data_IF_726200478192
#
_entry.id   IF_726200478192
#
_cell.length_a   1.000
_cell.length_b   1.000
_cell.length_c   1.000
_cell.angle_alpha   90.00
_cell.angle_beta   90.00
_cell.angle_gamma   90.00
#
_symmetry.space_group_name_H-M   'P 1'
#
loop_
_entity.id
_entity.type
_entity.pdbx_description
1 polymer ?
#
# COMPACT_ATOMS: atom_id res chain seq x y z
N UNK A 1 -23.20 43.57 34.17
CA UNK A 1 -21.88 43.47 34.02
C UNK A 1 -21.49 42.69 33.05
N UNK A 2 -20.29 42.91 32.40
CA UNK A 2 -20.46 42.67 30.79
C UNK A 2 -18.94 42.12 31.16
N UNK A 3 -19.23 40.15 30.67
CA UNK A 3 -18.33 39.81 30.57
C UNK A 3 -17.08 39.94 29.49
N UNK A 4 -15.75 39.66 29.47
CA UNK A 4 -14.33 39.81 28.84
C UNK A 4 -14.09 38.78 27.88
N UNK A 5 -14.24 39.38 26.42
CA UNK A 5 -13.56 37.94 25.93
C UNK A 5 -12.38 37.34 26.09
N UNK A 6 -12.21 36.03 26.25
CA UNK A 6 -11.16 35.04 26.05
C UNK A 6 -10.19 35.78 25.47
N UNK A 7 -8.73 35.78 25.82
CA UNK A 7 -7.41 36.22 25.33
C UNK A 7 -7.02 34.96 24.46
N UNK A 8 -6.78 35.28 23.21
CA UNK A 8 -5.61 34.73 21.79
C UNK A 8 -4.71 33.77 22.60
N UNK A 9 -4.44 32.91 21.96
CA UNK A 9 -3.07 32.15 23.05
C UNK A 9 -1.99 32.69 22.06
N UNK A 10 -0.99 33.74 22.30
CA UNK A 10 0.54 34.44 22.08
C UNK A 10 1.61 32.91 21.05
N UNK A 11 0.98 32.94 20.25
CA UNK A 11 2.71 32.36 19.31
C UNK A 11 4.12 32.99 19.32
N UNK A 12 4.90 32.63 19.14
CA UNK A 12 6.25 32.88 19.25
C UNK A 12 6.70 33.67 17.61
N UNK A 13 7.06 35.09 17.75
CA UNK A 13 7.37 35.58 16.82
C UNK A 13 8.10 34.73 15.60
N UNK A 14 7.70 34.81 14.51
CA UNK A 14 8.47 34.43 13.49
C UNK A 14 9.95 34.82 13.13
N UNK A 15 10.83 34.46 13.07
CA UNK A 15 12.05 35.99 12.40
C UNK A 15 12.17 36.47 11.02
N UNK A 16 12.17 37.79 11.20
CA UNK A 16 11.51 38.24 9.98
C UNK A 16 13.00 37.71 8.91
N UNK A 17 12.70 36.67 7.97
CA UNK A 17 14.09 36.77 7.23
C UNK A 17 14.03 38.02 5.67
N UNK A 18 13.47 39.32 6.18
CA UNK A 18 13.60 40.47 4.64
C UNK A 18 14.62 41.07 4.62
N UNK A 19 15.78 39.99 5.00
CA UNK A 19 17.03 40.53 4.35
C UNK A 19 17.34 40.02 3.03
N UNK A 20 17.01 40.09 1.78
CA UNK A 20 17.41 39.01 1.08
C UNK A 20 17.91 40.23 0.28
N UNK A 21 19.29 39.93 0.48
CA UNK A 21 20.17 40.42 -0.58
C UNK A 21 19.91 40.09 -2.38
N UNK A 22 19.50 40.99 -3.27
CA UNK A 22 18.89 41.17 -4.48
C UNK A 22 20.57 40.60 -5.33
N UNK A 23 20.71 39.70 -5.76
CA UNK A 23 21.88 39.62 -6.31
C UNK A 23 21.43 39.52 -7.41
N UNK A 24 22.75 40.55 -8.16
CA UNK A 24 22.45 40.87 -9.44
C UNK A 24 23.03 40.51 -10.56
N UNK A 25 21.84 40.51 -11.44
CA UNK A 25 21.79 39.33 -12.44
C UNK A 25 23.00 39.04 -13.25
N UNK A 26 23.93 40.03 -13.28
CA UNK A 26 25.59 39.57 -13.46
C UNK A 26 26.25 38.44 -12.91
N UNK A 27 26.60 38.96 -11.69
CA UNK A 27 26.60 37.55 -10.70
C UNK A 27 26.18 36.17 -10.92
N UNK A 28 24.42 36.61 -11.18
CA UNK A 28 23.85 35.05 -11.53
C UNK A 28 24.50 34.92 -12.16
N UNK A 29 24.40 34.77 -13.94
CA UNK A 29 24.62 34.80 -14.77
C UNK A 29 26.20 34.36 -15.09
N UNK A 30 27.62 34.81 -14.33
CA UNK A 30 29.22 34.35 -14.03
C UNK A 30 29.01 33.22 -13.10
N UNK A 31 27.81 32.78 -11.83
CA UNK A 31 27.74 31.71 -10.99
C UNK A 31 27.63 30.44 -12.08
N UNK A 32 26.73 30.58 -12.64
CA UNK A 32 26.07 29.11 -13.80
C UNK A 32 27.50 28.87 -15.18
N UNK A 33 27.99 30.31 -15.24
CA UNK A 33 29.04 30.04 -16.19
C UNK A 33 30.04 29.33 -15.44
N UNK A 34 30.60 30.06 -14.51
CA UNK A 34 31.57 29.13 -13.60
C UNK A 34 31.35 27.78 -13.20
N UNK A 35 30.06 27.39 -13.04
CA UNK A 35 29.72 25.90 -12.59
C UNK A 35 29.66 25.29 -13.82
N UNK A 36 30.02 25.40 -15.19
CA UNK A 36 29.59 24.67 -16.40
C UNK A 36 30.73 23.90 -16.91
N UNK A 37 32.23 24.72 -16.12
CA UNK A 37 33.54 24.49 -16.46
C UNK A 37 34.07 23.41 -15.39
N UNK A 38 33.52 23.01 -14.30
CA UNK A 38 33.32 22.46 -13.59
C UNK A 38 32.96 20.90 -13.68
N UNK A 39 32.19 20.90 -14.48
CA UNK A 39 31.02 19.46 -14.54
C UNK A 39 31.56 18.46 -15.48
N UNK A 40 32.59 18.54 -16.13
CA UNK A 40 32.88 18.10 -17.12
C UNK A 40 34.50 16.65 -16.78
N UNK A 41 34.47 16.53 -15.98
CA UNK A 41 35.18 15.51 -15.17
C UNK A 41 34.88 14.51 -13.63
N UNK A 42 33.38 14.01 -13.89
CA UNK A 42 32.91 13.18 -13.54
C UNK A 42 31.80 12.19 -14.24
N UNK A 43 33.00 11.21 -14.63
CA UNK A 43 32.46 10.26 -15.43
C UNK A 43 31.79 9.72 -14.40
N UNK A 44 30.45 9.21 -15.08
CA UNK A 44 29.49 8.16 -14.74
C UNK A 44 29.49 6.80 -13.64
N UNK A 45 29.74 7.33 -12.18
CA UNK A 45 30.17 6.60 -11.38
C UNK A 45 29.13 6.04 -9.76
N UNK A 46 28.12 7.48 -10.32
CA UNK A 46 26.81 6.93 -9.17
C UNK A 46 25.71 6.92 -9.69
N UNK A 47 25.26 6.38 -10.81
CA UNK A 47 23.96 5.63 -11.73
C UNK A 47 24.92 4.61 -12.12
N UNK A 48 25.04 3.11 -11.50
CA UNK A 48 25.27 2.01 -11.70
C UNK A 48 24.26 1.55 -12.60
N UNK A 49 24.05 1.87 -14.04
CA UNK A 49 23.42 1.67 -14.90
C UNK A 49 22.88 0.21 -14.99
N UNK A 50 21.47 -0.37 -15.08
CA UNK A 50 20.94 -1.27 -15.14
C UNK A 50 20.86 -1.46 -16.53
N UNK A 51 22.21 -2.58 -17.05
CA UNK A 51 22.44 -3.33 -18.35
C UNK A 51 21.16 -2.94 -18.86
N UNK A 52 20.91 -2.58 -20.17
CA UNK A 52 19.50 -2.53 -21.27
C UNK A 52 19.47 -3.96 -21.09
N UNK A 53 17.99 -4.62 -20.65
CA UNK A 53 18.29 -6.15 -20.67
C UNK A 53 18.05 -7.25 -21.91
N UNK A 54 18.85 -8.16 -22.09
CA UNK A 54 19.17 -8.89 -23.90
C UNK A 54 18.24 -8.87 -24.77
N UNK A 55 16.96 -9.25 -23.97
CA UNK A 55 15.60 -9.95 -24.27
C UNK A 55 14.93 -9.21 -23.15
N UNK A 56 13.67 -8.22 -23.39
CA UNK A 56 13.12 -7.60 -22.53
C UNK A 56 11.60 -8.70 -22.13
N UNK A 57 11.85 -9.12 -20.67
CA UNK A 57 10.75 -10.08 -20.62
C UNK A 57 9.39 -9.65 -20.55
N UNK A 58 8.31 -10.16 -20.78
CA UNK A 58 7.08 -9.57 -20.99
C UNK A 58 6.21 -10.55 -20.17
N UNK A 59 5.21 -9.82 -19.74
CA UNK A 59 4.31 -10.74 -19.01
C UNK A 59 3.54 -12.05 -20.16
N UNK A 60 3.45 -11.60 -21.18
CA UNK A 60 2.74 -12.37 -22.17
C UNK A 60 4.14 -13.88 -22.39
N UNK A 61 4.78 -13.84 -22.16
CA UNK A 61 5.94 -14.82 -22.24
C UNK A 61 5.34 -16.06 -20.75
N UNK A 62 4.79 -15.65 -20.18
CA UNK A 62 4.71 -16.80 -18.98
C UNK A 62 3.04 -17.67 -19.68
N UNK A 63 3.14 -17.36 -20.58
CA UNK A 63 1.78 -18.81 -21.05
C UNK A 63 0.26 -18.03 -21.09
N UNK A 64 -0.25 -18.56 -21.21
CA UNK A 64 -2.14 -18.33 -21.20
C UNK A 64 -2.25 -17.96 -19.95
N UNK A 65 -3.53 -17.34 -19.65
CA UNK A 65 -3.98 -16.93 -18.12
C UNK A 65 -4.36 -18.17 -17.63
N UNK A 66 -4.62 -18.55 -16.52
CA UNK A 66 -4.82 -19.84 -15.86
C UNK A 66 -4.35 -21.20 -16.21
N UNK A 67 -2.99 -21.34 -17.08
CA UNK A 67 -2.63 -22.39 -17.33
C UNK A 67 -1.93 -23.37 -16.02
N UNK A 68 -2.33 -24.40 -15.95
CA UNK A 68 -1.82 -25.52 -14.76
C UNK A 68 -0.39 -25.33 -14.74
N UNK A 69 -0.16 -24.88 -13.46
CA UNK A 69 1.55 -24.89 -13.33
C UNK A 69 1.64 -25.01 -11.42
N UNK A 70 2.22 -25.98 -11.08
CA UNK A 70 2.46 -26.26 -10.03
C UNK A 70 2.83 -25.06 -9.12
N UNK A 71 2.33 -24.46 -8.13
CA UNK A 71 2.90 -23.59 -7.34
C UNK A 71 4.23 -23.76 -6.64
N UNK A 72 4.87 -25.02 -6.57
CA UNK A 72 6.36 -25.19 -6.41
C UNK A 72 6.97 -25.15 -7.80
N UNK A 73 6.31 -24.76 -8.88
CA UNK A 73 7.69 -24.78 -9.99
C UNK A 73 8.43 -23.21 -10.12
N UNK A 74 9.46 -23.91 -9.62
CA UNK A 74 10.82 -22.38 -9.35
C UNK A 74 11.28 -22.13 -10.48
N UNK A 75 10.92 -22.49 -11.87
CA UNK A 75 11.47 -22.06 -12.94
C UNK A 75 10.16 -21.04 -13.33
N UNK A 76 9.54 -20.94 -13.17
CA UNK A 76 8.01 -20.14 -13.30
C UNK A 76 8.17 -18.62 -12.15
N UNK A 77 8.71 -19.22 -11.21
CA UNK A 77 9.29 -18.05 -10.26
C UNK A 77 10.20 -17.17 -11.20
N UNK A 78 11.47 -18.04 -10.88
CA UNK A 78 12.24 -17.43 -12.09
C UNK A 78 12.14 -16.65 -13.41
N UNK A 79 10.87 -16.85 -14.25
CA UNK A 79 10.79 -16.33 -15.26
C UNK A 79 10.06 -15.17 -14.34
N UNK A 80 8.76 -15.02 -13.44
CA UNK A 80 8.03 -14.31 -12.94
C UNK A 80 9.18 -13.16 -12.49
N UNK A 81 10.28 -13.43 -11.74
CA UNK A 81 11.51 -12.58 -11.09
C UNK A 81 11.80 -11.42 -12.45
N UNK A 82 12.29 -12.85 -13.17
CA UNK A 82 13.15 -11.26 -14.44
C UNK A 82 12.29 -10.45 -14.93
N UNK A 83 10.81 -10.85 -14.87
CA UNK A 83 10.29 -9.27 -15.78
C UNK A 83 10.81 -7.99 -14.93
N UNK A 84 11.32 -8.45 -13.44
CA UNK A 84 11.46 -6.72 -12.34
C UNK A 84 12.86 -6.06 -12.65
N UNK A 85 13.13 -5.00 -12.68
CA UNK A 85 14.23 -4.37 -12.86
C UNK A 85 15.24 -4.37 -11.39
N UNK A 86 15.49 -6.05 -10.51
CA UNK A 86 16.10 -5.79 -9.49
C UNK A 86 17.68 -5.14 -9.03
N UNK A 87 18.02 -5.02 -8.53
CA UNK A 87 19.39 -5.08 -8.56
C UNK A 87 19.92 -6.35 -8.03
N UNK A 88 21.27 -6.61 -8.77
CA UNK A 88 21.48 -8.10 -8.34
C UNK A 88 22.26 -8.46 -7.33
N UNK A 89 22.65 -7.00 -6.51
CA UNK A 89 22.89 -7.58 -4.59
C UNK A 89 22.24 -7.26 -4.19
N UNK A 90 20.87 -7.18 -4.83
CA UNK A 90 19.85 -6.91 -3.23
C UNK A 90 18.69 -7.67 -3.49
N UNK A 91 18.07 -8.11 -2.34
CA UNK A 91 17.14 -9.21 -1.76
C UNK A 91 15.98 -7.91 -1.12
N UNK A 92 15.04 -7.95 -2.25
CA UNK A 92 13.68 -7.14 -1.77
C UNK A 92 12.92 -7.94 -0.80
N UNK A 93 12.53 -7.65 0.28
CA UNK A 93 12.14 -8.37 1.20
C UNK A 93 10.98 -7.12 1.95
N UNK A 94 10.40 -6.09 1.26
CA UNK A 94 9.75 -5.20 1.51
C UNK A 94 8.50 -4.95 1.31
N UNK A 95 8.10 -5.78 0.91
CA UNK A 95 6.45 -5.90 -0.36
C UNK A 95 5.55 -4.89 0.76
N UNK A 96 5.43 -5.00 1.79
CA UNK A 96 4.20 -3.90 2.98
C UNK A 96 4.56 -2.50 2.59
N UNK A 97 5.50 -2.04 1.99
CA UNK A 97 6.01 -0.56 2.05
C UNK A 97 5.75 -0.24 0.52
N UNK A 98 6.83 -0.80 -0.17
CA UNK A 98 6.94 -0.47 -1.47
C UNK A 98 7.47 -1.81 -2.57
N UNK A 99 6.64 -2.38 -3.39
CA UNK A 99 7.74 -3.51 -4.60
C UNK A 99 7.79 -2.52 -5.88
N UNK A 100 8.75 -3.61 -6.18
CA UNK A 100 9.59 -2.86 -7.57
C UNK A 100 8.19 -2.87 -8.88
N UNK A 101 8.24 -2.34 -9.97
CA UNK A 101 7.25 -2.81 -10.64
C UNK A 101 8.17 -3.34 -12.01
N UNK A 102 7.23 -4.06 -12.41
CA UNK A 102 7.63 -4.63 -13.57
C UNK A 102 8.34 -3.88 -14.59
N UNK A 103 9.18 -3.80 -15.79
CA UNK A 103 9.52 -3.52 -16.53
C UNK A 103 8.77 -3.11 -17.70
N UNK A 104 7.54 -3.70 -18.41
CA UNK A 104 6.87 -3.42 -18.88
C UNK A 104 5.67 -2.39 -18.07
N UNK A 105 5.54 -2.30 -16.92
CA UNK A 105 4.51 -1.37 -16.54
C UNK A 105 5.20 0.31 -16.84
N UNK A 106 6.57 -0.17 -16.20
CA UNK A 106 7.44 1.34 -16.25
C UNK A 106 7.42 1.51 -17.67
N UNK A 107 7.98 0.89 -18.91
CA UNK A 107 7.94 1.30 -20.13
C UNK A 107 6.93 2.17 -20.51
N UNK A 108 5.31 1.18 -19.88
CA UNK A 108 3.99 1.69 -20.74
C UNK A 108 3.97 3.26 -20.11
N UNK A 109 4.28 3.39 -18.75
CA UNK A 109 3.48 4.64 -18.42
C UNK A 109 4.79 5.51 -18.74
N UNK A 110 6.17 5.40 -19.32
CA UNK A 110 6.82 6.55 -19.62
C UNK A 110 6.13 6.28 -21.49
N UNK A 111 6.05 5.39 -22.26
CA UNK A 111 5.30 5.89 -23.69
C UNK A 111 4.07 6.26 -23.41
N UNK A 112 3.49 6.80 -22.28
CA UNK A 112 1.68 7.31 -22.42
C UNK A 112 2.19 8.29 -22.19
N UNK A 113 3.36 9.09 -21.46
CA UNK A 113 3.65 9.56 -20.81
C UNK A 113 4.25 10.90 -22.44
N UNK A 114 5.07 10.12 -22.93
CA UNK A 114 6.08 10.51 -24.27
C UNK A 114 4.42 11.18 -25.44
N UNK A 115 3.54 10.22 -25.27
CA UNK A 115 2.21 10.25 -26.22
C UNK A 115 1.68 11.38 -25.97
N UNK A 116 1.17 11.54 -24.64
CA UNK A 116 0.48 13.02 -24.23
C UNK A 116 1.29 14.25 -24.26
N UNK A 117 2.61 14.21 -24.18
CA UNK A 117 3.49 15.74 -24.35
C UNK A 117 4.01 15.39 -25.64
N UNK A 118 4.01 14.69 -26.60
CA UNK A 118 4.20 14.68 -28.16
C UNK A 118 2.65 15.41 -28.42
N UNK A 119 1.75 14.70 -28.03
CA UNK A 119 0.52 15.66 -28.53
C UNK A 119 -0.89 16.00 -27.79
N UNK A 120 -1.09 17.48 -26.93
CA UNK A 120 -1.33 17.49 -25.79
C UNK A 120 -3.19 18.11 -25.86
N UNK A 121 -3.55 17.80 -28.05
CA UNK A 121 -4.66 18.20 -28.42
C UNK A 121 -5.91 17.24 -27.14
N UNK A 122 -7.31 18.14 -27.60
CA UNK A 122 -8.56 17.08 -27.31
C UNK A 122 -8.57 15.94 -27.70
N UNK A 123 -8.76 15.75 -29.54
CA UNK A 123 -8.57 14.74 -29.78
C UNK A 123 -7.79 13.57 -29.86
N UNK A 124 -6.25 13.71 -28.99
CA UNK A 124 -4.99 12.83 -28.52
C UNK A 124 -5.80 12.04 -26.98
N UNK A 125 -6.12 13.29 -26.43
CA UNK A 125 -6.50 12.99 -24.97
C UNK A 125 -7.74 12.26 -24.45
N UNK A 126 -8.60 12.65 -25.42
CA UNK A 126 -10.08 11.45 -25.40
C UNK A 126 -10.37 10.38 -25.27
N UNK A 127 -8.74 10.14 -25.87
CA UNK A 127 -8.73 8.12 -25.68
C UNK A 127 -7.96 7.72 -24.23
N UNK A 128 -8.01 8.59 -23.35
CA UNK A 128 -7.67 7.89 -22.28
C UNK A 128 -8.36 7.97 -21.10
N UNK A 129 -9.77 8.37 -21.30
CA UNK A 129 -10.90 7.90 -20.96
C UNK A 129 -11.16 6.78 -20.79
N UNK A 130 -11.54 6.26 -22.02
CA UNK A 130 -11.71 4.55 -22.09
C UNK A 130 -10.74 3.73 -21.85
N UNK A 131 -9.32 4.43 -22.07
CA UNK A 131 -7.98 3.42 -21.07
C UNK A 131 -8.22 3.63 -20.25
N UNK A 132 -8.91 4.12 -18.98
CA UNK A 132 -8.92 4.42 -17.52
C UNK A 132 -10.71 3.18 -17.16
N UNK A 133 -11.45 3.03 -18.10
CA UNK A 133 -11.97 2.63 -18.24
C UNK A 133 -12.08 1.27 -17.92
N UNK A 134 -11.41 0.64 -19.30
CA UNK A 134 -10.99 -0.48 -19.12
C UNK A 134 -9.97 -1.03 -18.49
N UNK A 135 -9.05 -0.51 -17.70
CA UNK A 135 -8.07 -0.39 -16.66
C UNK A 135 -8.92 -0.89 -15.43
N UNK A 136 -10.50 0.11 -14.96
CA UNK A 136 -11.19 -0.14 -14.50
C UNK A 136 -12.06 -1.11 -14.07
N UNK A 137 -12.22 -1.91 -15.11
CA UNK A 137 -13.02 -2.80 -15.63
C UNK A 137 -12.19 -4.06 -15.18
N UNK A 138 -11.23 -4.13 -15.49
CA UNK A 138 -10.27 -5.46 -14.77
C UNK A 138 -9.66 -5.29 -13.80
N UNK A 139 -9.91 -3.94 -12.82
CA UNK A 139 -9.98 -4.11 -11.45
C UNK A 139 -10.52 -4.44 -10.94
N UNK A 140 -11.93 -3.93 -11.17
CA UNK A 140 -13.14 -4.51 -10.48
C UNK A 140 -13.63 -6.21 -10.63
N UNK A 141 -13.08 -6.53 -11.73
CA UNK A 141 -13.71 -8.04 -12.18
C UNK A 141 -12.18 -8.87 -11.49
N UNK A 142 -10.95 -8.49 -11.13
CA UNK A 142 -9.91 -9.15 -10.16
C UNK A 142 -10.64 -9.06 -8.83
N UNK A 143 -11.27 -7.84 -8.72
CA UNK A 143 -11.52 -7.72 -7.49
C UNK A 143 -12.51 -8.93 -6.48
N UNK A 144 -13.73 -8.95 -7.65
CA UNK A 144 -15.05 -9.12 -7.78
C UNK A 144 -15.73 -8.41 -7.16
N UNK A 145 -15.74 -7.36 -7.55
CA UNK A 145 -16.37 -6.00 -7.72
C UNK A 145 -17.41 -5.38 -9.14
N UNK A 146 -18.62 -4.47 -8.52
CA UNK A 146 -18.78 -3.98 -10.11
C UNK A 146 -17.89 -2.72 -10.65
N UNK A 147 -18.19 -2.49 -11.79
CA UNK A 147 -17.13 -1.31 -12.64
C UNK A 147 -17.57 -0.15 -11.87
N UNK A 148 -18.80 0.16 -11.35
CA UNK A 148 -19.15 1.64 -10.78
C UNK A 148 -18.58 1.79 -9.45
N UNK A 149 -18.43 0.64 -8.67
CA UNK A 149 -17.77 0.47 -7.83
C UNK A 149 -16.10 0.82 -7.07
N UNK A 150 -15.39 0.56 -8.25
CA UNK A 150 -14.07 1.23 -8.23
C UNK A 150 -13.73 2.48 -8.52
N UNK A 151 -12.93 3.37 -7.66
CA UNK A 151 -12.81 4.96 -7.89
C UNK A 151 -11.09 3.96 -8.07
N UNK A 152 -10.40 5.03 -9.27
CA UNK A 152 -9.36 4.81 -9.27
C UNK A 152 -8.38 6.76 -8.15
N UNK A 153 -7.65 5.48 -7.02
CA UNK A 153 -7.39 7.02 -6.58
C UNK A 153 -5.80 6.88 -6.59
N UNK A 154 -4.87 7.58 -6.02
CA UNK A 154 -3.25 7.46 -5.76
C UNK A 154 -2.63 6.80 -4.50
N UNK A 155 -3.62 6.53 -3.94
CA UNK A 155 -3.16 5.04 -3.07
C UNK A 155 -4.40 5.17 -1.76
N UNK A 156 -4.18 4.26 -0.53
CA UNK A 156 -4.79 3.77 0.25
C UNK A 156 -4.94 4.77 0.82
N UNK A 157 -3.99 5.96 1.10
CA UNK A 157 -4.48 7.06 2.42
C UNK A 157 -5.83 7.74 1.82
N UNK A 158 -5.38 8.60 0.29
CA UNK A 158 -6.32 9.27 -0.30
C UNK A 158 -7.51 8.30 -0.59
N UNK A 159 -7.94 7.06 -1.03
CA UNK A 159 -8.85 6.71 -0.61
C UNK A 159 -9.86 6.43 0.76
N UNK A 160 -8.73 6.17 2.46
CA UNK A 160 -9.39 6.39 3.42
C UNK A 160 -9.88 7.80 3.49
N UNK A 161 -8.93 8.99 3.53
CA UNK A 161 -9.49 10.01 3.89
C UNK A 161 -10.35 10.57 3.06
N UNK A 162 -10.78 10.24 1.52
CA UNK A 162 -12.19 10.16 1.05
C UNK A 162 -13.32 10.23 1.91
N UNK A 163 -13.11 8.80 1.83
CA UNK A 163 -14.29 8.20 2.86
C UNK A 163 -14.20 8.62 4.38
N UNK A 164 -12.96 8.78 5.05
CA UNK A 164 -12.89 9.84 6.53
C UNK A 164 -14.14 11.44 6.39
N UNK A 165 -13.04 11.73 5.01
CA UNK A 165 -13.90 13.13 4.91
C UNK A 165 -15.26 13.45 4.59
N UNK A 166 -15.92 12.45 4.32
CA UNK A 166 -16.88 12.60 3.12
C UNK A 166 -18.13 12.01 3.98
N UNK A 167 -17.58 10.99 4.92
CA UNK A 167 -18.70 11.05 5.80
C UNK A 167 -19.10 11.96 6.92
N UNK A 168 -20.56 12.42 7.29
CA UNK A 168 -21.36 13.17 7.74
C UNK A 168 -20.99 12.90 9.29
N UNK A 169 -20.60 12.61 9.90
CA UNK A 169 -20.03 12.35 11.87
C UNK A 169 -20.10 13.92 12.23
N UNK A 170 -20.83 13.37 13.68
CA UNK A 170 -21.32 14.54 14.24
C UNK A 170 -21.10 13.97 15.60
N UNK A 171 -21.61 15.22 16.94
CA UNK A 171 -21.59 15.22 18.10
C UNK A 171 -22.53 13.58 18.88
N UNK A 172 -22.11 12.72 19.32
CA UNK A 172 -22.93 11.69 19.55
C UNK A 172 -22.80 10.45 18.45
N UNK A 173 -21.86 10.61 17.69
CA UNK A 173 -21.40 9.77 17.01
C UNK A 173 -20.34 9.14 17.14
N UNK A 174 -19.76 7.72 17.10
CA UNK A 174 -18.30 7.32 17.36
C UNK A 174 -18.54 6.25 16.26
N UNK A 175 -17.07 6.04 16.20
CA UNK A 175 -15.92 5.54 15.31
C UNK A 175 -15.11 4.74 15.85
N UNK A 176 -15.25 3.01 15.72
CA UNK A 176 -14.26 2.10 16.13
C UNK A 176 -13.42 1.94 15.44
N UNK A 177 -11.99 1.98 15.70
CA UNK A 177 -10.98 1.61 14.82
C UNK A 177 -10.05 0.48 15.79
N UNK A 178 -9.05 -0.29 15.13
CA UNK A 178 -8.40 -1.25 15.63
C UNK A 178 -7.12 -0.58 16.04
N UNK A 179 -6.27 -0.85 17.55
CA UNK A 179 -5.02 -0.28 17.73
C UNK A 179 -4.09 -0.82 17.13
N UNK A 180 -4.11 -1.74 16.20
CA UNK A 180 -3.21 -1.84 14.92
C UNK A 180 -3.50 -1.17 13.45
N UNK A 181 -4.14 -0.48 13.68
CA UNK A 181 -4.72 0.05 12.27
C UNK A 181 -2.85 0.80 11.61
N UNK A 182 -3.05 1.12 10.26
CA UNK A 182 -1.65 2.03 10.10
C UNK A 182 -1.70 3.27 10.44
N UNK A 183 -0.95 4.54 11.13
CA UNK A 183 -1.02 5.92 11.39
C UNK A 183 -1.76 6.50 10.61
N UNK A 184 -1.58 6.52 8.75
CA UNK A 184 -2.30 7.52 8.19
C UNK A 184 -3.51 7.33 8.53
N UNK A 185 -4.24 5.82 8.73
CA UNK A 185 -5.29 5.66 9.06
C UNK A 185 -5.88 6.71 10.32
N UNK A 186 -5.58 6.16 11.21
CA UNK A 186 -5.75 6.80 12.35
C UNK A 186 -5.63 8.29 12.85
N UNK A 187 -4.82 8.64 12.72
CA UNK A 187 -4.31 10.46 12.33
C UNK A 187 -5.91 11.12 11.40
N UNK A 188 -6.17 9.97 10.74
CA UNK A 188 -7.37 10.83 9.60
C UNK A 188 -8.35 10.93 10.48
N UNK A 189 -8.69 9.98 11.38
CA UNK A 189 -9.71 10.02 12.42
C UNK A 189 -9.65 11.10 13.68
N UNK A 190 -8.78 11.06 14.65
CA UNK A 190 -8.69 11.95 15.51
C UNK A 190 -8.59 13.21 14.65
N UNK A 191 -8.11 13.42 13.74
CA UNK A 191 -8.17 14.99 13.16
C UNK A 191 -9.69 15.38 12.84
N UNK A 192 -10.38 14.51 12.04
CA UNK A 192 -11.48 14.74 11.89
C UNK A 192 -12.65 14.27 13.60
N UNK A 193 -12.11 13.77 14.02
CA UNK A 193 -13.39 13.85 15.10
C UNK A 193 -13.09 15.06 16.34
N UNK A 194 -11.80 15.98 15.94
CA UNK A 194 -11.52 16.53 16.38
C UNK A 194 -12.46 17.79 16.18
N UNK A 195 -12.18 18.28 14.82
CA UNK A 195 -13.03 19.23 13.69
C UNK A 195 -14.42 18.96 13.72
N UNK A 196 -15.20 17.63 13.78
CA UNK A 196 -16.87 17.25 13.88
C UNK A 196 -17.11 16.95 15.69
N UNK A 197 -16.32 16.63 16.70
CA UNK A 197 -16.72 16.45 17.62
C UNK A 197 -17.68 15.02 17.87
N UNK A 198 -17.00 13.91 16.88
CA UNK A 198 -17.40 12.62 17.01
C UNK A 198 -16.40 12.35 18.16
N UNK A 199 -16.54 10.73 18.36
CA UNK A 199 -15.74 9.99 19.26
C UNK A 199 -15.05 9.14 18.33
N UNK A 200 -13.79 8.27 19.00
CA UNK A 200 -12.88 7.58 18.56
C UNK A 200 -13.24 6.57 19.74
N UNK A 201 -13.22 5.32 19.25
CA UNK A 201 -13.06 4.07 20.26
C UNK A 201 -11.85 2.85 19.53
N UNK A 202 -10.86 2.95 19.77
CA UNK A 202 -10.07 2.02 19.61
C UNK A 202 -10.04 0.52 20.71
N UNK A 203 -10.14 -0.42 19.70
CA UNK A 203 -10.15 -1.79 20.12
C UNK A 203 -8.91 -2.74 20.05
N UNK A 204 -8.31 -2.70 21.38
CA UNK A 204 -7.25 -3.66 21.51
C UNK A 204 -7.60 -5.04 21.25
N UNK A 205 -6.80 -5.41 20.64
CA UNK A 205 -7.02 -7.31 20.46
C UNK A 205 -5.74 -7.93 20.94
N UNK A 206 -6.00 -9.31 21.09
CA UNK A 206 -4.69 -9.78 21.44
C UNK A 206 -3.72 -9.98 20.90
N UNK A 207 -2.44 -9.97 21.01
CA UNK A 207 -0.82 -9.50 20.68
C UNK A 207 -0.64 -11.03 19.83
N UNK A 208 -0.99 -12.32 20.53
CA UNK A 208 -0.73 -12.93 19.85
C UNK A 208 -2.33 -14.35 19.81
N UNK A 209 -2.73 -13.88 18.96
CA UNK A 209 -4.20 -14.36 18.92
C UNK A 209 -4.12 -15.69 18.40
N UNK A 210 -4.75 -17.16 19.12
CA UNK A 210 -5.06 -18.14 19.05
C UNK A 210 -5.82 -18.80 17.80
N UNK A 211 -7.14 -18.10 17.80
CA UNK A 211 -8.02 -17.94 16.67
C UNK A 211 -8.68 -17.17 16.24
N UNK A 212 -9.65 -16.76 15.67
CA UNK A 212 -10.53 -15.43 14.62
C UNK A 212 -11.06 -14.96 15.69
N UNK A 213 -11.76 -16.07 16.53
CA UNK A 213 -12.66 -15.55 17.65
C UNK A 213 -12.22 -14.60 18.58
N UNK A 214 -10.73 -14.68 18.93
CA UNK A 214 -10.32 -13.98 19.87
C UNK A 214 -9.96 -12.61 19.23
N UNK A 215 -9.77 -12.63 17.98
CA UNK A 215 -9.72 -11.11 17.41
C UNK A 215 -10.95 -10.64 17.23
N UNK A 216 -12.48 -11.23 16.67
CA UNK A 216 -13.64 -10.83 16.11
C UNK A 216 -14.42 -9.93 17.58
N UNK A 217 -14.33 -11.09 18.44
CA UNK A 217 -15.04 -10.52 19.97
C UNK A 217 -14.92 -9.18 20.93
N UNK A 218 -13.69 -8.91 21.04
CA UNK A 218 -13.54 -7.61 21.34
C UNK A 218 -14.00 -6.36 20.32
N UNK A 219 -14.59 -6.20 19.12
CA UNK A 219 -14.90 -5.38 18.34
C UNK A 219 -16.51 -5.92 18.05
N UNK A 220 -16.74 -6.85 18.24
CA UNK A 220 -18.35 -7.33 18.29
C UNK A 220 -19.13 -6.59 19.53
N UNK A 221 -17.98 -6.44 20.94
CA UNK A 221 -18.65 -5.92 22.35
C UNK A 221 -18.28 -4.35 21.77
N UNK A 222 -17.43 -4.16 20.97
CA UNK A 222 -17.04 -2.30 20.92
C UNK A 222 -18.48 -1.53 20.50
N UNK A 223 -19.58 -2.67 19.34
CA UNK A 223 -20.26 -1.78 18.51
C UNK A 223 -21.30 -1.70 19.22
N UNK A 224 -22.11 -0.22 19.41
CA UNK A 224 -22.78 0.12 20.43
C UNK A 224 -23.76 0.58 19.63
N UNK A 225 -25.38 1.38 19.67
CA UNK A 225 -25.65 2.39 19.39
C UNK A 225 -25.33 3.49 18.84
N UNK A 226 -24.20 3.92 19.27
CA UNK A 226 -23.76 5.20 18.66
C UNK A 226 -22.70 4.85 17.86
N UNK A 227 -22.06 3.64 17.71
CA UNK A 227 -21.33 3.36 16.41
C UNK A 227 -21.76 4.25 15.67
N UNK A 228 -21.18 4.36 14.41
CA UNK A 228 -21.30 4.55 12.77
C UNK A 228 -20.50 4.12 11.77
N UNK A 229 -19.29 3.98 12.38
CA UNK A 229 -18.12 3.49 11.22
C UNK A 229 -17.22 2.63 12.17
N UNK A 230 -16.94 1.47 11.63
CA UNK A 230 -15.97 0.14 11.91
C UNK A 230 -14.90 0.25 11.35
N UNK A 231 -13.67 1.20 11.47
CA UNK A 231 -12.47 1.24 10.48
C UNK A 231 -11.12 0.39 10.86
N UNK A 232 -11.17 -1.04 9.83
CA UNK A 232 -10.36 -1.44 10.08
C UNK A 232 -9.04 -2.30 9.43
N UNK A 233 -7.48 -2.05 9.31
CA UNK A 233 -6.73 -2.99 8.66
C UNK A 233 -6.93 -4.51 8.32
N UNK A 234 -6.86 -4.93 7.16
CA UNK A 234 -7.52 -6.12 6.82
C UNK A 234 -6.42 -7.01 7.48
N UNK A 235 -4.83 -6.85 7.18
CA UNK A 235 -3.58 -7.20 7.84
C UNK A 235 -2.37 -6.17 8.39
N UNK A 236 -2.29 -6.15 9.92
CA UNK A 236 -1.57 -5.75 10.29
C UNK A 236 -0.21 -5.32 9.98
N UNK A 237 0.28 -3.94 9.53
CA UNK A 237 1.78 -3.78 8.69
C UNK A 237 2.77 -3.80 10.02
N UNK A 238 2.41 -4.00 10.73
CA UNK A 238 3.46 -4.05 12.32
C UNK A 238 3.48 -5.50 12.85
N UNK A 239 2.04 -6.02 12.98
CA UNK A 239 2.62 -7.46 13.66
C UNK A 239 2.52 -8.67 12.18
N UNK A 240 1.60 -8.08 11.28
CA UNK A 240 0.98 -9.48 9.98
C UNK A 240 -0.01 -10.28 10.60
N UNK A 241 -1.08 -10.15 11.91
CA UNK A 241 -2.16 -10.22 12.07
C UNK A 241 -3.16 -9.60 10.86
N UNK A 242 -3.49 -10.94 10.70
CA UNK A 242 -4.58 -10.72 10.15
C UNK A 242 -5.88 -11.23 10.92
N UNK A 243 -7.21 -9.60 10.37
CA UNK A 243 -8.49 -9.79 10.88
C UNK A 243 -9.34 -10.53 10.67
N UNK A 244 -10.53 -11.38 10.82
CA UNK A 244 -11.64 -11.92 10.36
C UNK A 244 -13.02 -10.70 10.15
N UNK A 245 -12.38 -10.11 8.45
CA UNK A 245 -13.15 -8.70 8.31
C UNK A 245 -14.40 -9.29 7.76
N UNK A 246 -14.48 -10.45 7.04
CA UNK A 246 -15.81 -10.79 6.38
C UNK A 246 -16.76 -11.41 8.05
N UNK A 247 -16.44 -11.25 8.72
CA UNK A 247 -16.75 -11.77 9.97
C UNK A 247 -17.34 -10.28 10.83
N UNK A 248 -16.44 -9.20 10.69
CA UNK A 248 -16.49 -8.35 11.01
C UNK A 248 -17.28 -7.52 10.19
N UNK A 249 -17.81 -7.65 9.13
CA UNK A 249 -17.96 -6.65 8.62
C UNK A 249 -19.84 -7.28 8.57
N UNK A 250 -20.13 -8.74 8.35
CA UNK A 250 -21.65 -8.78 9.09
C UNK A 250 -21.84 -8.64 10.51
N UNK A 251 -21.16 -8.71 11.40
CA UNK A 251 -21.49 -7.78 12.79
C UNK A 251 -21.80 -6.45 13.00
N UNK A 252 -21.03 -5.79 11.74
CA UNK A 252 -21.21 -4.30 11.64
C UNK A 252 -22.77 -3.89 11.10
N UNK A 253 -22.77 -4.46 10.10
CA UNK A 253 -23.38 -4.66 8.91
C UNK A 253 -24.95 -5.00 9.89
N UNK A 254 -25.21 -5.94 10.73
CA UNK A 254 -26.35 -6.29 11.39
C UNK A 254 -26.95 -5.32 12.68
N UNK A 255 -25.88 -4.17 12.70
CA UNK A 255 -26.06 -3.34 13.25
C UNK A 255 -26.13 -1.78 13.24
N UNK A 256 -26.13 -2.07 11.42
CA UNK A 256 -26.29 -0.46 10.54
C UNK A 256 -25.13 0.27 10.78
N UNK A 257 -23.90 0.10 11.24
CA UNK A 257 -22.30 -0.03 11.37
C UNK A 257 -22.01 0.36 9.84
N UNK A 258 -21.22 1.01 9.40
CA UNK A 258 -20.55 1.14 8.06
C UNK A 258 -19.40 0.86 8.49
N UNK A 259 -18.28 -0.28 7.03
CA UNK A 259 -17.18 -0.60 7.26
C UNK A 259 -16.39 -0.25 6.21
N UNK A 260 -15.09 0.65 6.73
CA UNK A 260 -13.73 1.05 5.93
C UNK A 260 -13.21 -0.26 6.35
N UNK A 261 -12.40 -0.90 5.37
CA UNK A 261 -11.44 -1.65 5.16
C UNK A 261 -9.88 -1.34 4.69
N UNK A 262 -8.87 -0.89 4.98
CA UNK A 262 -8.06 -0.81 4.58
C UNK A 262 -7.60 -2.26 4.24
N UNK A 263 -7.12 -2.31 2.92
CA UNK A 263 -6.33 -3.22 2.51
C UNK A 263 -5.40 -3.08 1.72
N UNK A 264 -4.36 -2.15 2.49
CA UNK A 264 -2.88 -1.87 1.52
C UNK A 264 -2.12 -3.12 2.01
N UNK A 265 -2.19 -3.98 2.86
CA UNK A 265 -1.63 -5.27 2.79
C UNK A 265 -2.27 -6.67 2.21
N UNK A 266 -3.39 -6.20 1.62
CA UNK A 266 -4.08 -7.47 0.65
C UNK A 266 -4.37 -7.33 -0.35
N UNK A 267 -4.68 -6.17 -0.70
CA UNK A 267 -4.66 -5.61 -2.43
C UNK A 267 -3.38 -6.30 -3.45
N UNK A 268 -3.70 -7.33 -3.82
CA UNK A 268 -2.23 -8.15 -4.58
C UNK A 268 -1.60 -8.92 -3.71
N UNK A 269 -1.82 -9.07 -2.59
CA UNK A 269 -1.30 -9.90 -2.01
C UNK A 269 -2.15 -11.12 -1.91
N UNK A 270 -3.58 -11.50 -1.65
CA UNK A 270 -4.36 -12.18 -1.57
C UNK A 270 -5.13 -12.63 -2.21
N UNK A 271 -6.49 -13.12 -2.82
CA UNK A 271 -7.06 -13.73 -3.46
C UNK A 271 -8.44 -13.04 -2.78
N UNK A 272 -9.14 -11.68 -3.44
CA UNK A 272 -10.18 -10.79 -3.08
C UNK A 272 -11.58 -11.35 -3.54
N UNK A 273 -12.42 -11.07 -3.15
CA UNK A 273 -13.76 -11.29 -3.42
C UNK A 273 -14.40 -10.13 -2.58
N UNK A 274 -14.90 -8.68 -2.94
CA UNK A 274 -15.05 -7.56 -2.26
C UNK A 274 -16.62 -7.95 -1.77
N UNK A 275 -17.21 -8.17 -2.74
CA UNK A 275 -18.68 -8.63 -2.63
C UNK A 275 -19.26 -9.45 -1.60
N UNK A 276 -18.25 -10.77 -1.42
CA UNK A 276 -17.90 -11.68 -0.62
C UNK A 276 -17.14 -11.38 0.72
N UNK A 277 -16.96 -10.40 0.61
CA UNK A 277 -16.07 -9.64 1.73
C UNK A 277 -17.02 -8.69 2.38
N UNK A 278 -17.92 -8.16 1.89
CA UNK A 278 -19.78 -7.48 2.40
C UNK A 278 -19.25 -6.25 3.22
N UNK A 279 -17.75 -5.59 2.79
CA UNK A 279 -17.52 -4.26 3.47
C UNK A 279 -17.88 -3.63 2.78
N UNK A 280 -18.36 -2.01 3.26
CA UNK A 280 -19.19 -0.83 2.45
C UNK A 280 -17.52 -0.45 1.61
N UNK A 281 -16.51 -0.26 2.20
CA UNK A 281 -15.34 0.53 1.68
C UNK A 281 -14.40 -0.37 1.62
N UNK A 282 -13.29 -0.13 0.54
CA UNK A 282 -12.28 -1.21 0.31
C UNK A 282 -10.74 -0.04 -0.17
N UNK A 283 -10.09 0.25 -0.03
CA UNK A 283 -8.68 0.70 -0.15
C UNK A 283 -7.70 -0.06 -0.44
N UNK A 284 -6.85 -0.01 -1.62
CA UNK A 284 -5.20 -0.71 -1.89
C UNK A 284 -4.35 0.84 -2.42
N UNK A 285 -3.02 0.05 -2.40
CA UNK A 285 -1.92 1.12 -3.38
C UNK A 285 -1.60 0.39 -3.76
N UNK A 286 -1.45 0.43 -5.36
CA UNK A 286 -0.94 -0.46 -5.90
C UNK A 286 1.05 -0.49 -6.59
N UNK A 287 1.54 0.54 -5.60
CA UNK A 287 2.96 0.73 -5.18
C UNK A 287 3.23 -0.40 -4.24
N UNK A 288 2.34 -1.35 -4.02
CA UNK A 288 2.73 -2.14 -2.65
C UNK A 288 2.26 -3.73 -3.30
N UNK A 289 1.88 -4.24 -2.64
CA UNK A 289 1.66 -6.00 -2.70
C UNK A 289 1.45 -6.30 -4.80
N UNK A 290 0.51 -4.69 -4.95
CA UNK A 290 -0.21 -5.05 -6.54
C UNK A 290 0.71 -4.88 -7.78
N UNK A 291 2.03 -4.09 -6.82
CA UNK A 291 3.59 -4.24 -8.21
C UNK A 291 3.09 -3.12 -9.48
N UNK A 292 1.78 -2.27 -9.11
CA UNK A 292 1.37 -1.73 -10.08
C UNK A 292 2.31 -0.10 -9.56
N UNK A 293 2.20 0.54 -11.07
CA UNK A 293 2.76 2.76 -10.84
C UNK A 293 2.28 3.02 -9.19
N UNK A 294 3.48 3.39 -9.03
CA UNK A 294 3.39 4.60 -7.83
C UNK A 294 2.58 5.82 -8.24
N UNK A 295 1.61 6.09 -7.02
CA UNK A 295 0.36 7.01 -6.94
C UNK A 295 -0.73 6.62 -8.47
N UNK A 296 -0.96 5.28 -7.95
CA UNK A 296 -2.30 4.64 -8.30
C UNK A 296 -2.73 3.86 -7.24
N UNK A 297 -4.06 3.90 -6.97
CA UNK A 297 -4.35 2.76 -6.12
C UNK A 297 -5.88 3.03 -6.48
N UNK A 298 -6.95 2.21 -5.62
CA UNK A 298 -8.57 1.97 -5.46
C UNK A 298 -9.10 2.80 -3.89
N UNK A 299 -9.71 2.90 -4.45
CA UNK A 299 -11.39 3.17 -3.39
C UNK A 299 -11.97 1.90 -3.95
N UNK A 300 -12.63 1.15 -3.21
CA UNK A 300 -14.12 0.91 -3.68
C UNK A 300 -15.18 1.29 -2.60
N UNK A 301 -16.42 1.43 -3.32
CA UNK A 301 -17.53 1.45 -2.61
C UNK A 301 -18.60 1.34 -3.25
N UNK A 302 -19.53 -0.01 -1.93
CA UNK A 302 -20.36 -0.84 -2.66
C UNK A 302 -21.23 0.00 -2.40
N UNK A 303 -22.20 -0.48 -4.32
CA UNK A 303 -23.40 0.31 -4.60
C UNK A 303 -24.14 1.96 -4.27
N UNK A 304 -24.92 1.46 -3.38
CA UNK A 304 -25.26 2.89 -2.91
C UNK A 304 -25.01 3.59 -1.93
N UNK A 305 -23.82 3.17 -1.23
CA UNK A 305 -23.08 3.28 0.19
C UNK A 305 -22.11 4.35 -0.34
N UNK A 306 -21.34 4.56 -1.67
CA UNK A 306 -20.91 5.30 -2.35
C UNK A 306 -21.73 6.58 -2.01
N UNK A 307 -23.37 7.16 -2.23
CA UNK A 307 -23.84 8.00 -2.00
C UNK A 307 -24.02 8.59 -0.69
N UNK A 308 -23.50 8.16 0.65
CA UNK A 308 -23.20 9.22 1.59
C UNK A 308 -21.82 9.44 2.02
N UNK A 309 -21.33 8.95 0.86
CA UNK A 309 -19.64 10.07 1.12
C UNK A 309 -19.87 10.75 0.13
N UNK A 310 -19.61 12.41 0.87
CA UNK A 310 -19.31 13.51 -0.35
C UNK A 310 -17.43 13.56 -0.81
N UNK A 311 -17.39 13.61 -1.66
CA UNK A 311 -16.14 13.90 -2.27
C UNK A 311 -15.69 14.95 -1.21
N UNK A 312 -14.08 14.85 -1.23
CA UNK A 312 -13.25 15.96 -1.33
C UNK A 312 -12.69 17.09 -2.43
N UNK A 313 -12.97 16.98 -3.20
CA UNK A 313 -12.76 17.59 -4.42
C UNK A 313 -13.95 17.17 -5.34
N UNK A 314 -14.36 18.42 -5.98
CA UNK A 314 -15.48 19.02 -6.83
C UNK A 314 -14.89 18.89 -7.91
N UNK A 315 -15.37 18.90 -9.22
CA UNK A 315 -14.57 19.44 -10.68
C UNK A 315 -15.52 19.32 -11.60
N UNK A 316 -15.26 20.11 -12.84
CA UNK A 316 -16.38 20.08 -13.70
C UNK A 316 -17.23 18.96 -14.51
N UNK A 317 -16.49 17.30 -13.91
CA UNK A 317 -17.12 16.59 -14.28
C UNK A 317 -17.99 15.70 -13.32
N UNK A 318 -18.47 16.81 -11.92
CA UNK A 318 -19.64 16.29 -11.48
C UNK A 318 -20.03 15.82 -11.66
N UNK A 319 -21.41 16.79 -12.64
CA UNK A 319 -22.56 16.30 -12.73
C UNK A 319 -23.10 15.22 -13.37
N UNK A 320 -21.90 14.62 -14.20
CA UNK A 320 -22.32 13.45 -14.74
C UNK A 320 -21.40 12.37 -13.70
N UNK A 321 -20.88 12.79 -12.79
CA UNK A 321 -20.02 11.48 -11.64
C UNK A 321 -21.01 11.37 -10.74
N UNK A 322 -22.19 12.17 -10.32
CA UNK A 322 -22.37 12.16 -9.03
C UNK A 322 -23.83 11.16 -8.62
N UNK A 323 -23.99 10.42 -9.70
CA UNK A 323 -24.68 9.05 -9.38
C UNK A 323 -24.44 7.91 -10.53
N UNK A 324 -23.06 7.75 -10.16
CA UNK A 324 -22.21 7.20 -10.57
C UNK A 324 -21.00 5.89 -9.95
N UNK A 325 -21.79 5.84 -8.61
CA UNK A 325 -21.45 4.63 -7.78
C UNK A 325 -19.82 5.66 -7.24
N UNK A 326 -18.48 4.84 -7.11
CA UNK A 326 -17.52 5.15 -6.69
C UNK A 326 -16.92 6.23 -8.09
N UNK A 327 -17.28 5.99 -8.94
CA UNK A 327 -16.49 7.10 -10.01
C UNK A 327 -16.95 8.61 -9.51
N UNK A 328 -17.86 9.03 -8.98
CA UNK A 328 -18.50 10.51 -8.43
C UNK A 328 -16.98 10.69 -7.22
N UNK A 329 -15.95 9.97 -6.98
CA UNK A 329 -14.84 10.31 -6.32
C UNK A 329 -13.46 10.89 -7.40
N UNK A 330 -13.79 10.32 -8.45
CA UNK A 330 -12.53 10.63 -9.47
C UNK A 330 -12.65 12.60 -10.28
N UNK A 331 -13.29 13.20 -9.87
CA UNK A 331 -14.13 14.28 -10.61
C UNK A 331 -12.78 15.03 -9.80
N UNK A 332 -11.35 15.17 -10.45
CA UNK A 332 -10.47 15.67 -9.66
C UNK A 332 -9.63 16.91 -11.11
N UNK A 333 -10.26 16.80 -11.84
CA UNK A 333 -9.52 18.01 -12.91
C UNK A 333 -8.81 16.88 -13.36
N UNK A 334 -8.03 17.88 -13.91
CA UNK A 334 -6.15 17.09 -14.86
C UNK A 334 -5.71 15.88 -13.91
N UNK A 335 -5.70 14.89 -14.16
CA UNK A 335 -4.88 13.47 -13.53
C UNK A 335 -3.41 13.32 -14.67
N UNK A 336 -2.71 12.43 -14.04
CA UNK A 336 -1.44 11.69 -14.44
C UNK A 336 -2.03 10.46 -15.10
N UNK A 337 -2.59 10.48 -16.52
CA UNK A 337 -3.49 9.61 -17.42
C UNK A 337 -2.10 8.22 -18.00
N UNK A 338 -0.93 8.68 -18.05
CA UNK A 338 -0.21 7.76 -17.96
C UNK A 338 -0.11 6.90 -17.57
N UNK A 339 0.06 7.25 -15.82
CA UNK A 339 0.30 6.29 -14.73
C UNK A 339 -0.90 5.51 -14.60
N UNK A 340 -1.83 6.04 -14.60
CA UNK A 340 -3.36 5.00 -14.64
C UNK A 340 -4.00 4.39 -16.11
N UNK A 341 -2.93 4.78 -17.09
CA UNK A 341 -3.26 3.30 -18.12
C UNK A 341 -2.15 2.37 -17.80
N UNK A 342 -0.91 2.38 -17.44
CA UNK A 342 -0.20 1.56 -17.16
C UNK A 342 -0.31 1.21 -15.61
N UNK A 343 -1.39 1.13 -15.39
CA UNK A 343 -1.97 0.29 -14.71
C UNK A 343 -2.51 -1.34 -14.99
N UNK A 344 -2.74 -1.19 -16.57
CA UNK A 344 -3.23 -2.48 -17.39
C UNK A 344 -2.57 -3.58 -17.67
N UNK A 345 -1.29 -3.01 -17.79
CA UNK A 345 -0.14 -3.82 -17.80
C UNK A 345 0.24 -4.53 -16.44
N UNK A 346 -0.10 -3.92 -15.02
CA UNK A 346 0.34 -4.94 -13.95
C UNK A 346 -1.13 -5.65 -13.30
N UNK A 347 -2.01 -5.27 -14.32
CA UNK A 347 -3.64 -6.47 -13.93
C UNK A 347 -3.07 -7.32 -14.45
N UNK A 348 -2.90 -7.21 -15.71
CA UNK A 348 -2.67 -8.44 -16.30
C UNK A 348 -1.01 -9.37 -16.37
N UNK A 349 -0.19 -8.83 -15.26
CA UNK A 349 0.48 -9.42 -14.95
C UNK A 349 -0.24 -10.52 -13.67
N UNK A 350 -1.42 -9.47 -12.96
CA UNK A 350 -1.74 -10.40 -11.66
C UNK A 350 -2.78 -11.23 -12.50
N UNK A 351 -3.45 -11.33 -13.53
CA UNK A 351 -4.51 -12.03 -13.97
C UNK A 351 -3.68 -13.15 -14.60
N UNK A 352 -2.53 -13.01 -14.91
CA UNK A 352 -1.54 -14.58 -15.84
C UNK A 352 -1.32 -15.51 -15.04
N UNK A 353 -0.75 -14.60 -13.29
CA UNK A 353 -0.40 -15.65 -12.17
C UNK A 353 -1.49 -16.43 -11.68
N UNK A 354 -2.40 -15.86 -11.56
CA UNK A 354 -3.61 -15.78 -10.83
C UNK A 354 -3.71 -15.54 -9.49
N UNK A 355 -4.48 -14.79 -8.80
CA UNK A 355 -4.96 -14.27 -7.35
C UNK A 355 -4.46 -15.07 -6.24
N UNK A 356 -4.69 -16.21 -6.38
CA UNK A 356 -4.56 -17.53 -5.14
C UNK A 356 -2.79 -18.59 -5.46
N UNK A 357 -2.54 -18.38 -6.68
CA UNK A 357 -1.30 -18.41 -6.77
C UNK A 357 -0.50 -17.39 -6.10
N UNK A 358 -0.06 -15.96 -6.40
CA UNK A 358 0.57 -14.87 -5.97
C UNK A 358 0.27 -15.13 -4.39
N UNK A 359 -1.00 -15.88 -3.87
CA UNK A 359 -1.49 -15.78 -2.22
C UNK A 359 -1.05 -17.15 -1.96
N UNK A 360 -0.75 -17.84 -2.37
CA UNK A 360 0.07 -19.30 -2.24
C UNK A 360 1.34 -19.11 -2.39
N UNK A 361 2.44 -18.64 -2.85
CA UNK A 361 3.28 -18.28 -3.06
C UNK A 361 4.03 -16.99 -2.05
N UNK A 362 3.46 -16.26 -1.78
CA UNK A 362 3.97 -15.34 -0.60
C UNK A 362 3.43 -16.29 0.54
N UNK A 363 2.70 -16.79 1.14
CA UNK A 363 2.30 -17.71 1.83
C UNK A 363 3.58 -18.63 2.24
N UNK A 364 3.83 -19.68 1.20
CA UNK A 364 5.22 -20.29 0.78
C UNK A 364 6.47 -19.70 1.11
N UNK A 365 7.29 -18.63 0.39
CA UNK A 365 8.07 -17.89 0.87
C UNK A 365 8.07 -17.52 2.54
N UNK A 366 6.68 -17.13 3.23
CA UNK A 366 6.98 -16.81 4.69
C UNK A 366 6.90 -18.00 5.60
N UNK A 367 6.83 -19.23 4.89
CA UNK A 367 6.63 -20.43 6.05
C UNK A 367 8.54 -20.92 5.76
N UNK A 368 9.00 -20.69 4.14
CA UNK A 368 10.11 -20.95 4.32
C UNK A 368 10.96 -20.24 5.23
N UNK A 369 11.03 -18.99 4.96
CA UNK A 369 11.64 -17.98 6.51
C UNK A 369 11.62 -18.29 7.81
N UNK A 370 10.12 -18.56 7.95
CA UNK A 370 9.57 -18.87 9.24
C UNK A 370 10.67 -19.99 9.51
N UNK A 371 10.56 -21.68 8.99
CA UNK A 371 10.80 -22.31 9.57
C UNK A 371 12.39 -22.68 9.44
N UNK A 372 12.74 -22.02 8.49
CA UNK A 372 14.42 -21.47 8.46
C UNK A 372 14.78 -20.95 9.18
N UNK A 373 14.27 -19.58 9.83
CA UNK A 373 14.98 -19.14 10.69
C UNK A 373 14.51 -19.61 12.39
N UNK A 374 13.69 -19.70 12.68
CA UNK A 374 13.27 -21.17 13.79
C UNK A 374 14.50 -21.95 14.32
N UNK A 375 14.50 -22.66 12.72
CA UNK A 375 15.75 -24.02 13.21
C UNK A 375 16.83 -23.49 13.12
N UNK A 376 17.21 -22.39 12.44
CA UNK A 376 18.83 -21.63 12.82
C UNK A 376 19.07 -20.90 13.69
N UNK A 377 18.12 -20.32 13.93
CA UNK A 377 18.17 -19.52 15.32
C UNK A 377 17.35 -19.79 16.32
N UNK A 378 17.62 -20.78 17.46
CA UNK A 378 16.83 -21.02 18.31
C UNK A 378 16.68 -20.36 19.01
N UNK A 379 15.18 -19.67 20.12
CA UNK A 379 14.80 -18.34 20.52
C UNK A 379 14.39 -17.50 19.81
N UNK A 380 14.28 -17.54 18.57
CA UNK A 380 13.78 -16.41 17.70
C UNK A 380 12.15 -16.28 17.93
N UNK A 381 11.45 -15.04 18.48
CA UNK A 381 10.45 -14.81 19.28
C UNK A 381 9.14 -14.38 17.72
N UNK A 382 8.61 -15.03 17.39
CA UNK A 382 7.39 -14.40 15.84
C UNK A 382 6.16 -13.61 16.54
N UNK A 383 6.58 -12.85 16.20
CA UNK A 383 5.42 -11.70 16.56
C UNK A 383 3.95 -12.34 15.83
N UNK A 384 4.59 -12.46 14.34
CA UNK A 384 3.56 -12.62 13.38
C UNK A 384 2.47 -14.21 13.81
N UNK A 385 1.68 -14.05 14.11
CA UNK A 385 1.11 -15.49 13.81
C UNK A 385 1.11 -16.72 13.22
N UNK A 386 1.22 -17.96 13.49
CA UNK A 386 1.44 -19.10 12.72
C UNK A 386 0.58 -19.53 11.58
N UNK A 387 -0.27 -19.68 12.05
CA UNK A 387 -1.81 -20.05 11.63
C UNK A 387 -2.06 -19.18 9.99
N UNK A 388 -2.25 -19.38 9.14
CA UNK A 388 -2.76 -18.76 7.84
C UNK A 388 -3.95 -18.46 8.11
N UNK A 389 -5.02 -18.72 8.34
CA UNK A 389 -6.07 -17.86 8.83
C UNK A 389 -5.95 -16.43 10.17
N UNK A 390 -5.15 -16.53 10.14
CA UNK A 390 -4.43 -15.84 11.56
C UNK A 390 -3.33 -14.50 11.04
N UNK A 391 -2.57 -14.84 9.68
CA UNK A 391 -1.40 -14.06 9.24
C UNK A 391 -1.71 -13.72 7.62
N UNK A 392 -0.74 -12.63 7.43
CA UNK A 392 -0.72 -12.40 6.34
C UNK A 392 1.07 -12.90 5.32
N UNK A 393 1.28 -12.07 4.68
CA UNK A 393 2.30 -11.64 3.84
C UNK A 393 3.47 -11.07 4.49
N UNK A 394 2.69 -10.35 5.88
CA UNK A 394 4.43 -10.32 6.61
C UNK A 394 4.48 -11.26 8.06
N UNK A 395 5.69 -11.09 7.62
CA UNK A 395 6.47 -12.15 8.98
C UNK A 395 7.06 -10.88 9.81
N UNK A 396 7.08 -11.15 11.16
CA UNK A 396 7.39 -10.26 11.90
C UNK A 396 8.42 -10.81 13.21
N UNK A 397 9.53 -10.70 13.24
CA UNK A 397 10.18 -11.27 14.26
C UNK A 397 11.69 -10.90 15.16
N UNK A 398 11.73 -11.42 16.02
CA UNK A 398 12.42 -11.16 17.36
C UNK A 398 13.99 -11.81 17.67
N UNK A 399 15.29 -11.42 17.25
CA UNK A 399 16.24 -12.39 17.57
C UNK A 399 16.63 -12.20 18.89
N UNK A 400 16.95 -13.09 19.58
CA UNK A 400 17.82 -13.33 21.13
C UNK A 400 19.08 -12.54 21.10
N UNK A 401 19.39 -11.70 21.72
CA UNK A 401 20.26 -10.53 22.53
C UNK A 401 20.47 -9.65 21.23
N UNK A 402 19.96 -9.39 20.01
CA UNK A 402 20.05 -9.06 19.10
C UNK A 402 18.79 -7.87 19.20
N UNK A 403 19.36 -6.33 19.11
CA UNK A 403 18.71 -5.15 18.75
C UNK A 403 18.00 -5.05 17.42
N UNK A 404 16.46 -5.18 17.14
CA UNK A 404 15.81 -4.88 16.27
C UNK A 404 16.60 -3.90 15.53
N UNK A 405 16.79 -2.93 15.23
CA UNK A 405 17.49 -1.75 14.55
C UNK A 405 18.75 -2.69 13.62
N UNK A 406 19.67 -2.79 14.67
CA UNK A 406 21.00 -3.66 14.80
C UNK A 406 21.31 -4.55 13.95
N UNK A 407 19.64 -5.79 13.92
CA UNK A 407 19.79 -6.81 13.27
C UNK A 407 19.29 -6.01 11.80
N UNK A 408 18.34 -5.34 11.76
CA UNK A 408 17.75 -4.95 10.18
C UNK A 408 19.05 -4.35 9.60
N UNK A 409 19.69 -3.52 9.96
CA UNK A 409 20.76 -2.61 9.39
C UNK A 409 21.86 -3.75 8.72
N UNK A 410 22.21 -4.75 9.81
CA UNK A 410 22.99 -5.67 9.39
C UNK A 410 22.63 -6.56 8.21
N UNK A 411 21.09 -6.75 8.67
CA UNK A 411 20.94 -7.16 7.41
C UNK A 411 20.70 -7.03 5.80
N UNK A 412 20.93 -5.57 5.86
CA UNK A 412 21.04 -4.47 4.77
C UNK A 412 22.68 -4.09 3.93
N UNK A 413 23.22 -4.33 4.86
CA UNK A 413 24.43 -3.88 4.74
C UNK A 413 25.52 -4.66 4.54
N UNK A 414 25.55 -5.74 4.78
CA UNK A 414 26.39 -6.93 4.79
C UNK A 414 25.41 -7.84 3.73
N UNK A 415 24.40 -8.22 4.07
CA UNK A 415 23.85 -9.18 3.04
C UNK A 415 22.60 -9.09 1.68
N UNK A 416 22.62 -7.36 1.77
CA UNK A 416 21.88 -6.47 0.96
C UNK A 416 20.44 -7.07 1.13
N UNK A 417 19.95 -7.46 1.49
CA UNK A 417 18.65 -7.31 2.19
C UNK A 417 17.41 -6.61 2.91
N UNK A 418 16.83 -6.31 1.84
CA UNK A 418 16.05 -4.86 2.30
C UNK A 418 14.75 -5.03 2.96
N UNK A 419 14.66 -5.44 4.09
CA UNK A 419 13.21 -5.83 5.14
C UNK A 419 12.63 -4.28 5.42
N UNK A 420 12.43 -4.62 7.02
CA UNK A 420 12.32 -3.25 7.62
C UNK A 420 12.38 -3.40 9.67
N UNK A 421 12.68 -2.50 10.03
CA UNK A 421 13.16 -2.55 11.60
C UNK A 421 11.26 -2.12 12.18
N UNK A 422 10.42 -2.61 12.86
CA UNK A 422 8.96 -2.21 12.96
C UNK A 422 9.70 -1.88 14.88
N UNK A 423 9.02 -0.70 15.21
CA UNK A 423 9.19 -0.28 16.58
C UNK A 423 8.13 -0.35 17.89
N UNK A 424 8.74 -0.49 18.70
CA UNK A 424 7.48 -1.07 19.89
C UNK A 424 7.38 -2.02 20.50
N UNK A 425 6.59 -2.68 21.08
CA UNK A 425 6.68 -3.86 21.99
C UNK A 425 6.64 -4.90 21.22
N UNK A 426 5.68 -4.52 20.02
CA UNK A 426 5.19 -5.92 19.16
C UNK A 426 6.19 -5.77 18.33
N UNK A 427 7.08 -5.01 17.75
CA UNK A 427 7.90 -4.52 17.28
C UNK A 427 9.00 -6.07 16.61
N UNK A 428 9.90 -5.75 15.66
CA UNK A 428 10.68 -6.76 15.51
C UNK A 428 11.24 -6.36 13.89
N UNK A 429 11.92 -7.21 13.55
CA UNK A 429 12.42 -7.25 11.93
C UNK A 429 11.47 -8.11 11.33
N UNK A 430 10.73 -7.05 10.43
CA UNK A 430 9.96 -7.27 8.82
C UNK A 430 10.39 -7.79 7.87
N UNK A 431 10.49 -9.20 7.75
CA UNK A 431 10.25 -9.17 6.23
C UNK A 431 8.94 -9.69 5.38
N UNK A 432 9.15 -9.43 4.08
CA UNK A 432 7.95 -9.19 3.13
C UNK A 432 8.16 -10.07 1.93
N UNK A 433 8.12 -10.93 1.85
CA UNK A 433 8.45 -11.57 0.33
C UNK A 433 7.48 -11.44 -0.53
N UNK A 434 7.66 -11.56 -2.07
CA UNK A 434 6.61 -11.54 -2.87
C UNK A 434 7.31 -12.71 -3.83
N UNK A 435 6.01 -12.53 -5.22
CA UNK A 435 6.30 -13.02 -6.02
C UNK A 435 7.63 -13.26 -7.19
N UNK A 436 8.27 -12.18 -7.06
CA UNK A 436 9.72 -11.62 -7.74
C UNK A 436 10.66 -12.29 -6.63
N UNK A 437 10.41 -12.89 -5.22
CA UNK A 437 11.56 -13.63 -4.74
C UNK A 437 11.30 -15.30 -5.09
N UNK A 438 12.55 -16.19 -5.57
CA UNK A 438 13.02 -17.28 -5.36
C UNK A 438 12.96 -17.88 -3.97
N UNK A 439 12.42 -19.16 -4.22
CA UNK A 439 13.25 -19.86 -2.67
C UNK A 439 13.94 -19.80 -2.34
N UNK A 440 15.60 -19.77 -3.19
CA UNK A 440 16.78 -19.44 -2.79
C UNK A 440 17.21 -18.20 -2.56
N UNK A 441 16.23 -17.35 -2.89
CA UNK A 441 16.23 -15.65 -1.57
C UNK A 441 15.99 -15.92 -0.35
N UNK A 442 14.88 -16.63 0.10
CA UNK A 442 14.38 -16.84 1.45
C UNK A 442 15.16 -17.74 1.97
N UNK A 443 16.34 -18.71 1.78
CA UNK A 443 17.24 -19.35 2.19
C UNK A 443 18.30 -18.37 2.38
N UNK A 444 18.53 -18.03 1.14
CA UNK A 444 20.14 -16.97 1.63
C UNK A 444 19.34 -15.76 2.86
N UNK A 445 18.60 -15.75 2.76
CA UNK A 445 17.78 -14.93 3.89
C UNK A 445 17.71 -15.40 5.47
N UNK A 446 17.49 -16.87 5.24
CA UNK A 446 17.38 -17.63 6.29
C UNK A 446 19.38 -17.55 7.04
N UNK A 447 19.69 -17.60 6.07
CA UNK A 447 21.63 -18.04 6.44
C UNK A 447 21.73 -16.61 6.41
N UNK A 448 21.21 -15.48 6.09
CA UNK A 448 22.05 -14.08 6.89
C UNK A 448 21.17 -14.02 7.98
N UNK A 449 19.96 -14.15 8.17
CA UNK A 449 19.47 -14.13 9.92
C UNK A 449 20.33 -15.22 10.92
N UNK A 450 20.91 -16.20 10.50
CA UNK A 450 21.73 -16.52 11.26
C UNK A 450 23.12 -16.20 11.68
N UNK A 451 23.65 -15.92 10.26
CA UNK A 451 24.99 -14.81 10.22
C UNK A 451 24.76 -13.55 11.31
N UNK A 452 24.15 -12.71 11.54
CA UNK A 452 23.28 -12.02 12.08
C UNK A 452 23.28 -11.81 13.28
N UNK A 453 22.42 -12.78 13.77
CA UNK A 453 22.11 -13.64 15.24
C UNK A 453 23.40 -14.34 15.98
N UNK A 454 24.65 -14.75 15.12
CA UNK A 454 25.39 -15.46 15.60
C UNK A 454 26.38 -14.37 16.34
N UNK A 455 26.40 -13.45 16.09
CA UNK A 455 27.32 -12.36 16.98
C UNK A 455 26.77 -11.82 17.95
N UNK A 456 25.70 -12.15 18.80
CA UNK A 456 25.35 -11.33 20.21
C UNK A 456 25.24 -12.80 21.35
#
# INVERSE_FOLDING_TARGET
>A
MASSPPKTPDFPAVPDTSASERIPRRRFLGRLAGGAAASVLLPGQLLGAVPPPRSRPDARTLGAPGAPRLPADEEFWREVKALFPLHPERIPMNAANLCPTPVTVTEEAARLALEIDGDQSFQNRARFGPLRDEVRARLAGYLGADHEEVALVRNTSEGNNIVIGGLELGPGDEVVLWDQNHPSNDVAWDVRAERRGFRVRRVATPRTPRTPLELLAPFVEALGPTTRVLAVTHVSNVSGVRLPVRELCEAARQRGVLTLVDGAQTFGADALDLHGLGCDFFTGSAHKWFMGPKEVGILYARGEVASRVWPGVVSVGWPGARDRGALRFETLGQRDDARLGAMGPAVELHERITPERVQARIRELVQVLRTGIAEAVPGTRFVTPEAPELSGGVLVFRLPGVETREAYEALFREHGIGGAAMGGEDGGVRLCPHVYNVRADAERVVEAVASVAGRG
#
